data_IF_700743582358
#
_entry.id   IF_700743582358
#
_cell.length_a   1.000
_cell.length_b   1.000
_cell.length_c   1.000
_cell.angle_alpha   90.00
_cell.angle_beta   90.00
_cell.angle_gamma   90.00
#
_symmetry.space_group_name_H-M   'P 1'
#
loop_
_entity.id
_entity.type
_entity.pdbx_description
1 polymer ?
#
# COMPACT_ATOMS: atom_id res chain seq x y z
N UNK A 1 20.31 -11.35 16.58
CA UNK A 1 20.03 -11.64 15.22
C UNK A 1 20.79 -12.86 14.90
N UNK A 2 21.41 -13.52 15.61
CA UNK A 2 21.63 -14.92 15.25
C UNK A 2 20.54 -16.16 15.55
N UNK A 3 19.82 -15.55 16.42
CA UNK A 3 18.92 -16.69 16.69
C UNK A 3 17.43 -17.12 15.50
N UNK A 4 17.39 -15.71 14.87
CA UNK A 4 16.28 -15.85 14.23
C UNK A 4 16.41 -16.46 12.73
N UNK A 5 17.70 -16.18 12.63
CA UNK A 5 18.47 -17.24 11.08
C UNK A 5 18.96 -18.38 11.27
N UNK A 6 19.04 -19.14 12.62
CA UNK A 6 19.38 -20.57 12.97
C UNK A 6 17.70 -21.12 12.79
N UNK A 7 16.72 -20.48 12.71
CA UNK A 7 15.35 -21.20 12.77
C UNK A 7 14.91 -21.06 11.34
N UNK A 8 15.29 -19.99 10.87
CA UNK A 8 14.48 -19.94 9.35
C UNK A 8 15.12 -21.10 8.47
N UNK A 9 16.58 -21.73 8.78
CA UNK A 9 17.79 -22.23 7.74
C UNK A 9 18.01 -24.03 8.36
N UNK A 10 17.75 -24.11 9.47
CA UNK A 10 17.57 -25.63 10.51
C UNK A 10 16.48 -26.27 10.14
N UNK A 11 16.67 -27.21 9.39
CA UNK A 11 15.90 -28.32 9.25
C UNK A 11 16.10 -29.51 9.73
N UNK A 12 17.62 -29.42 10.66
CA UNK A 12 17.71 -30.47 11.81
C UNK A 12 17.75 -29.63 13.28
N UNK A 13 16.86 -29.95 13.59
CA UNK A 13 16.66 -29.67 15.21
C UNK A 13 15.98 -30.89 15.81
N UNK A 14 16.49 -32.15 16.52
CA UNK A 14 15.66 -33.30 17.05
C UNK A 14 15.12 -33.00 19.01
N UNK A 15 15.25 -31.38 18.92
CA UNK A 15 14.76 -31.03 20.26
C UNK A 15 13.78 -29.64 19.27
N UNK A 16 12.88 -29.82 19.22
CA UNK A 16 12.26 -28.70 18.82
C UNK A 16 12.04 -27.64 20.06
N UNK A 17 12.71 -26.61 20.32
CA UNK A 17 12.21 -25.40 21.56
C UNK A 17 11.55 -24.96 20.11
N UNK A 18 9.98 -25.56 20.38
CA UNK A 18 8.62 -24.42 19.64
C UNK A 18 8.48 -23.09 20.56
N UNK A 19 9.20 -22.10 19.87
CA UNK A 19 9.70 -20.66 19.33
C UNK A 19 7.80 -19.91 19.19
N UNK A 20 7.19 -20.36 20.16
CA UNK A 20 5.86 -19.41 19.86
C UNK A 20 5.98 -17.88 19.49
N UNK A 21 5.92 -17.60 17.69
CA UNK A 21 5.74 -15.84 17.65
C UNK A 21 4.58 -15.85 17.52
N UNK A 22 3.89 -14.81 18.62
CA UNK A 22 2.80 -14.67 18.90
C UNK A 22 2.74 -13.40 17.97
N UNK A 23 2.32 -13.00 16.69
CA UNK A 23 1.89 -12.93 15.54
C UNK A 23 0.41 -11.77 15.82
N UNK A 24 -0.30 -12.49 16.83
CA UNK A 24 -1.71 -11.79 16.94
C UNK A 24 -1.60 -11.02 18.02
N UNK A 25 -1.02 -11.56 19.25
CA UNK A 25 -1.16 -10.64 20.17
C UNK A 25 0.18 -10.17 20.87
N UNK A 26 1.49 -10.02 19.39
CA UNK A 26 2.59 -9.25 20.13
C UNK A 26 2.36 -7.83 20.33
N UNK A 27 2.77 -7.56 21.64
CA UNK A 27 2.73 -6.58 22.57
C UNK A 27 4.05 -5.56 22.24
N UNK A 28 4.13 -3.98 22.12
CA UNK A 28 5.20 -2.97 21.97
C UNK A 28 5.44 -3.48 23.12
N UNK A 29 7.17 -3.20 23.29
CA UNK A 29 8.06 -2.97 24.13
C UNK A 29 7.82 -1.35 24.16
N UNK A 30 8.33 -0.35 25.88
CA UNK A 30 8.24 0.51 25.42
C UNK A 30 9.10 1.63 24.65
N UNK A 31 10.23 0.77 24.01
CA UNK A 31 10.82 1.45 23.23
C UNK A 31 10.46 1.15 21.87
N UNK A 32 9.84 0.38 21.88
CA UNK A 32 9.09 -0.49 20.43
C UNK A 32 7.62 0.84 20.09
N UNK A 33 6.82 0.92 21.13
CA UNK A 33 5.94 1.53 20.75
C UNK A 33 5.44 2.82 20.20
N UNK A 34 6.59 3.81 20.12
CA UNK A 34 6.53 5.17 19.13
C UNK A 34 6.69 4.44 17.60
N UNK A 35 7.27 3.42 17.82
CA UNK A 35 7.41 2.73 16.28
C UNK A 35 5.95 2.36 15.44
N UNK A 36 5.39 1.40 16.54
CA UNK A 36 4.34 0.24 16.53
C UNK A 36 3.23 1.17 16.36
N UNK A 37 3.18 2.48 16.95
CA UNK A 37 1.89 2.82 16.88
C UNK A 37 1.94 4.46 15.70
N UNK A 38 3.10 4.93 15.46
CA UNK A 38 3.22 4.68 13.85
C UNK A 38 2.64 4.13 12.53
N UNK A 39 3.23 3.02 12.60
CA UNK A 39 3.03 1.61 11.73
C UNK A 39 1.99 1.27 11.67
N UNK A 40 1.16 0.97 12.77
CA UNK A 40 -0.33 0.68 12.81
C UNK A 40 -1.56 1.40 12.85
N UNK A 41 -1.01 2.98 12.64
CA UNK A 41 -1.35 3.93 12.17
C UNK A 41 -1.96 3.78 10.53
N UNK A 42 -1.09 3.79 10.29
CA UNK A 42 -0.40 3.44 8.14
C UNK A 42 -1.23 2.19 8.47
N UNK A 43 -1.18 1.04 8.58
CA UNK A 43 -2.00 0.06 8.58
C UNK A 43 -3.20 0.13 8.89
N UNK A 44 -3.93 0.83 9.45
CA UNK A 44 -5.32 1.07 9.38
C UNK A 44 -5.70 1.74 8.91
N UNK A 45 -5.12 2.78 7.97
CA UNK A 45 -5.65 3.36 6.46
C UNK A 45 -5.14 2.57 5.60
N UNK A 46 -4.79 1.46 5.57
CA UNK A 46 -4.39 0.77 4.35
C UNK A 46 -5.61 -0.21 3.80
N UNK A 47 -5.98 -0.19 4.71
CA UNK A 47 -7.18 -1.31 4.66
C UNK A 47 -8.39 -0.08 3.67
N UNK A 48 -8.78 0.65 4.02
CA UNK A 48 -9.29 1.83 3.00
C UNK A 48 -8.92 1.84 1.83
N UNK A 49 -7.68 2.37 1.64
CA UNK A 49 -6.86 2.48 0.47
C UNK A 49 -6.77 1.37 -0.70
N UNK A 50 -6.60 -0.42 0.15
CA UNK A 50 -6.99 -1.37 -0.72
C UNK A 50 -8.78 -1.05 -1.33
N UNK A 51 -9.34 -0.93 -0.39
CA UNK A 51 -10.91 -1.35 -0.84
C UNK A 51 -10.78 -0.29 -2.07
N UNK A 52 -10.59 0.96 -1.59
CA UNK A 52 -10.54 2.24 -2.81
C UNK A 52 -10.16 1.55 -4.40
N UNK A 53 -8.72 1.06 -4.21
CA UNK A 53 -8.32 0.41 -5.14
C UNK A 53 -8.89 -0.45 -6.05
N UNK A 54 -9.92 -1.44 -5.21
CA UNK A 54 -10.34 -2.75 -5.55
C UNK A 54 -11.85 -2.51 -6.06
N UNK A 55 -11.97 -1.05 -5.90
CA UNK A 55 -13.89 -0.49 -6.28
C UNK A 55 -12.96 0.71 -7.71
N UNK A 56 -11.66 0.61 -7.86
CA UNK A 56 -11.38 1.41 -9.19
C UNK A 56 -11.50 0.55 -10.82
N UNK A 57 -12.58 1.64 -10.90
CA UNK A 57 -13.12 1.05 -12.56
C UNK A 57 -12.32 1.73 -13.63
N UNK A 58 -11.94 2.90 -13.26
CA UNK A 58 -11.39 3.61 -14.38
C UNK A 58 -12.11 4.19 -15.54
N UNK A 59 -11.72 5.02 -16.35
CA UNK A 59 -12.78 6.05 -17.18
C UNK A 59 -11.93 5.70 -18.17
N UNK A 60 -11.65 4.57 -18.97
CA UNK A 60 -11.22 4.17 -20.34
C UNK A 60 -12.27 4.36 -21.38
N UNK A 61 -13.13 4.10 -21.57
CA UNK A 61 -14.54 4.36 -22.23
C UNK A 61 -14.54 5.87 -22.62
N UNK A 62 -15.25 6.46 -21.44
CA UNK A 62 -15.18 8.08 -21.67
C UNK A 62 -13.70 8.18 -22.69
N UNK A 63 -12.90 8.16 -21.87
CA UNK A 63 -11.44 8.99 -22.70
C UNK A 63 -11.12 8.39 -24.16
N UNK A 64 -11.53 7.03 -24.43
CA UNK A 64 -11.35 6.57 -26.28
C UNK A 64 -12.55 7.12 -26.58
N UNK A 65 -13.94 7.71 -25.82
CA UNK A 65 -14.77 8.53 -26.52
C UNK A 65 -14.72 9.54 -27.44
N UNK A 66 -13.70 10.14 -26.41
CA UNK A 66 -13.54 11.43 -26.33
C UNK A 66 -12.87 11.56 -27.11
N UNK A 67 -11.40 11.05 -26.94
CA UNK A 67 -10.31 10.85 -28.54
C UNK A 67 -10.87 10.41 -29.37
N UNK A 68 -11.68 9.83 -29.56
CA UNK A 68 -12.15 9.54 -31.37
C UNK A 68 -13.21 10.24 -31.71
N UNK A 69 -13.57 11.22 -30.94
CA UNK A 69 -14.64 12.54 -31.35
C UNK A 69 -13.81 13.75 -30.53
N UNK A 70 -12.75 14.49 -31.42
CA UNK A 70 -12.28 15.68 -30.50
C UNK A 70 -12.60 16.70 -31.00
N UNK A 71 -13.75 16.93 -31.49
CA UNK A 71 -14.45 18.00 -31.78
C UNK A 71 -15.75 18.17 -31.09
N UNK A 72 -15.92 17.16 -30.04
CA UNK A 72 -17.29 17.07 -29.70
C UNK A 72 -16.98 17.67 -28.25
N UNK A 73 -17.47 18.92 -28.08
CA UNK A 73 -16.86 19.13 -26.58
C UNK A 73 -17.79 18.62 -25.08
N UNK A 74 -19.11 17.66 -25.29
CA UNK A 74 -19.73 17.35 -24.88
C UNK A 74 -18.89 16.06 -24.33
N UNK A 75 -18.56 15.22 -24.99
CA UNK A 75 -17.40 13.95 -24.82
C UNK A 75 -16.40 14.61 -24.01
N UNK A 76 -15.86 15.43 -24.68
CA UNK A 76 -14.63 15.78 -23.34
C UNK A 76 -14.90 16.26 -22.48
N UNK A 77 -15.90 17.07 -21.96
CA UNK A 77 -16.37 17.19 -20.62
C UNK A 77 -16.78 15.94 -19.53
N UNK A 78 -17.46 14.64 -20.72
CA UNK A 78 -17.72 13.86 -20.12
C UNK A 78 -16.59 13.00 -19.44
N UNK A 79 -15.82 13.02 -20.45
CA UNK A 79 -14.38 12.24 -20.31
C UNK A 79 -13.37 13.20 -18.96
N UNK A 80 -13.86 14.21 -18.73
CA UNK A 80 -13.02 14.91 -18.02
C UNK A 80 -13.64 14.77 -16.30
N UNK A 81 -14.73 15.10 -16.18
CA UNK A 81 -16.20 14.83 -14.88
C UNK A 81 -15.44 13.28 -14.84
N UNK A 82 -14.92 12.21 -15.66
CA UNK A 82 -15.06 11.08 -14.81
C UNK A 82 -13.44 10.81 -14.56
N UNK A 83 -12.53 10.95 -15.68
CA UNK A 83 -11.30 10.79 -14.88
C UNK A 83 -10.83 11.85 -13.78
N UNK A 84 -10.83 13.06 -13.81
CA UNK A 84 -10.71 13.70 -12.07
C UNK A 84 -10.82 13.50 -10.69
N UNK A 85 -12.21 12.63 -10.86
CA UNK A 85 -11.92 12.08 -9.35
C UNK A 85 -10.85 10.33 -9.26
N UNK A 86 -10.92 10.01 -10.13
CA UNK A 86 -9.78 8.66 -10.82
C UNK A 86 -8.79 9.28 -10.08
N UNK A 87 -7.80 10.76 -10.73
CA UNK A 87 -6.93 11.01 -10.33
C UNK A 87 -6.68 12.04 -8.88
N UNK A 88 -7.49 12.14 -8.90
CA UNK A 88 -7.82 12.47 -7.33
C UNK A 88 -7.34 10.72 -6.03
N UNK A 89 -7.68 9.46 -6.48
CA UNK A 89 -7.60 8.82 -5.74
C UNK A 89 -6.14 8.38 -5.83
N UNK A 90 -5.95 8.42 -7.50
CA UNK A 90 -4.42 7.94 -7.74
C UNK A 90 -3.61 8.97 -7.06
N UNK A 91 -3.50 10.03 -6.42
CA UNK A 91 -2.70 11.02 -5.87
C UNK A 91 -2.95 10.52 -4.30
N UNK A 92 -3.86 10.05 -3.77
CA UNK A 92 -4.27 9.58 -1.79
C UNK A 92 -3.35 8.10 -2.27
N UNK A 93 -3.22 6.95 -3.23
CA UNK A 93 -2.59 6.13 -3.46
C UNK A 93 -1.00 6.27 -3.23
N UNK A 94 -0.34 7.27 -4.30
CA UNK A 94 0.95 7.74 -4.50
C UNK A 94 1.13 8.34 -2.97
N UNK A 95 0.36 9.39 -2.15
CA UNK A 95 0.95 10.02 -0.95
C UNK A 95 0.78 8.55 0.05
N UNK A 96 -0.03 7.84 0.04
CA UNK A 96 -0.30 6.81 1.31
C UNK A 96 1.05 5.91 1.22
N UNK A 97 1.46 5.45 -0.08
CA UNK A 97 2.73 5.04 -0.52
C UNK A 97 3.86 5.72 0.04
N UNK A 98 4.39 6.82 -0.01
CA UNK A 98 5.22 7.41 0.58
C UNK A 98 4.72 7.63 1.99
N UNK A 99 4.06 7.95 2.85
CA UNK A 99 3.85 7.20 4.08
C UNK A 99 4.67 6.24 4.97
N UNK A 100 4.05 5.11 3.71
CA UNK A 100 4.41 3.97 4.05
C UNK A 100 6.02 3.95 3.76
N UNK A 101 6.55 4.64 2.83
CA UNK A 101 7.97 4.42 3.04
C UNK A 101 8.70 5.36 3.83
N UNK A 102 8.34 6.34 4.61
CA UNK A 102 9.04 6.66 5.57
C UNK A 102 9.09 6.03 6.72
N UNK A 103 8.42 5.16 7.22
CA UNK A 103 7.98 4.14 7.97
C UNK A 103 8.97 2.54 7.77
N UNK A 104 9.21 2.45 6.62
CA UNK A 104 9.43 0.78 6.39
C UNK A 104 11.52 1.12 5.99
N UNK A 105 11.82 2.67 5.99
CA UNK A 105 13.34 2.66 6.01
C UNK A 105 13.76 3.23 3.95
N UNK A 106 14.69 3.32 3.92
CA UNK A 106 15.39 3.64 3.35
C UNK A 106 15.50 2.52 2.09
N UNK A 107 15.40 1.18 1.91
CA UNK A 107 15.50 0.49 1.68
C UNK A 107 14.01 -0.02 0.74
N UNK A 108 12.78 0.52 1.53
CA UNK A 108 11.46 0.21 0.85
C UNK A 108 10.90 0.96 0.36
N UNK A 109 11.91 2.58 -0.42
CA UNK A 109 11.08 3.39 -1.34
C UNK A 109 10.79 2.57 -2.18
N UNK A 110 9.54 2.54 -3.03
CA UNK A 110 8.96 2.25 -4.36
C UNK A 110 10.06 3.20 -5.16
N UNK A 111 11.09 2.98 -6.03
CA UNK A 111 11.42 3.25 -7.03
C UNK A 111 10.51 3.61 -8.27
N UNK A 112 9.75 4.12 -8.05
CA UNK A 112 9.04 5.25 -9.67
C UNK A 112 10.40 5.88 -9.65
N UNK A 113 11.31 5.38 -10.86
CA UNK A 113 12.01 6.12 -11.64
C UNK A 113 11.24 6.52 -12.76
N UNK A 114 10.44 7.24 -13.05
CA UNK A 114 9.93 7.60 -14.33
C UNK A 114 11.10 8.13 -15.71
#
# INVERSE_FOLDING_TARGET
MGNLLKVLTCTDLEQEPNFFLDFENAQPTDTEREVWEKVDLVLKDARGILDELQAYKGAGQEIREAIQNPNDEALQKAAWVAVVPLVGKLKKFYQFSQRLGTYLGPDFRISFSL
#
